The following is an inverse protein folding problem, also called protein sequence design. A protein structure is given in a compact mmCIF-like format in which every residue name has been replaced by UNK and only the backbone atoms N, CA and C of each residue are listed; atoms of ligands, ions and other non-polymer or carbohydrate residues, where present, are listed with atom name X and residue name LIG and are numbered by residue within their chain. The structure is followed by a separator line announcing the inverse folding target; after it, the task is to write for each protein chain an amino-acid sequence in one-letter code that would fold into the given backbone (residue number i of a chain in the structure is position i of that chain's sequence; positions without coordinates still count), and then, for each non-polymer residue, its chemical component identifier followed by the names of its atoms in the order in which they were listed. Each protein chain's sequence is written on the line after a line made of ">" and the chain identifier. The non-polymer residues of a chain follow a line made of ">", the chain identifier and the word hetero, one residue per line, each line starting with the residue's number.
data_IF_717175995629
#
_entry.id   IF_717175995629
#
_cell.length_a   1.000
_cell.length_b   1.000
_cell.length_c   1.000
_cell.angle_alpha   90.00
_cell.angle_beta   90.00
_cell.angle_gamma   90.00
#
_symmetry.space_group_name_H-M   'P 1'
#
loop_
_entity.id
_entity.type
_entity.pdbx_description
1 polymer ?
#
# COMPACT_ATOMS: atom_id res chain seq x y z
N UNK A 1 13.15 18.98 3.90
CA UNK A 1 13.96 17.46 4.10
C UNK A 1 13.04 16.16 4.34
N UNK A 2 13.35 15.26 3.06
CA UNK A 2 12.71 13.56 3.40
C UNK A 2 12.81 13.08 4.33
N UNK A 3 12.10 12.48 5.12
CA UNK A 3 12.03 11.71 6.24
C UNK A 3 11.71 10.67 5.50
N UNK A 4 12.85 9.83 5.84
CA UNK A 4 12.64 8.66 5.23
C UNK A 4 12.60 7.73 7.00
N UNK A 5 11.76 6.35 6.58
CA UNK A 5 11.46 5.03 7.18
C UNK A 5 12.62 4.53 7.26
N UNK A 6 13.18 4.00 8.11
CA UNK A 6 14.48 2.79 7.99
C UNK A 6 13.43 1.69 9.07
N UNK A 7 13.89 0.79 8.63
CA UNK A 7 13.14 -0.52 8.97
C UNK A 7 14.59 -1.17 10.20
N UNK A 8 14.43 -2.09 10.79
CA UNK A 8 15.53 -2.59 11.92
C UNK A 8 16.36 -3.02 11.24
N UNK A 9 16.72 -3.54 10.02
CA UNK A 9 17.61 -4.04 9.56
C UNK A 9 18.26 -2.60 8.54
N UNK A 10 18.35 -1.54 8.74
CA UNK A 10 18.36 -0.28 7.34
C UNK A 10 17.79 -0.44 5.97
N UNK A 11 16.64 -1.16 6.41
CA UNK A 11 15.81 -1.23 4.68
C UNK A 11 15.19 -0.02 5.14
N UNK A 12 15.16 0.89 3.47
CA UNK A 12 14.31 1.86 3.64
C UNK A 12 13.04 1.41 2.59
N UNK A 13 11.79 1.82 3.24
CA UNK A 13 10.41 1.49 2.41
C UNK A 13 9.74 2.55 1.93
N UNK A 14 9.31 2.42 0.40
CA UNK A 14 8.45 3.53 -0.23
C UNK A 14 7.25 2.80 0.17
N UNK A 15 5.97 3.43 -0.50
CA UNK A 15 4.33 2.97 -0.38
C UNK A 15 4.78 3.29 -2.16
N UNK A 16 4.15 2.54 -2.75
CA UNK A 16 3.57 2.48 -4.32
C UNK A 16 1.78 2.13 -4.01
N UNK A 17 0.86 3.63 -4.48
CA UNK A 17 -0.14 3.33 -3.79
C UNK A 17 -1.30 4.38 -5.59
N UNK A 18 -2.33 3.58 -5.28
CA UNK A 18 -3.77 3.99 -6.30
C UNK A 18 -4.39 4.77 -5.43
N UNK A 19 -4.93 6.04 -5.72
CA UNK A 19 -6.25 6.84 -5.50
C UNK A 19 -7.16 7.16 -6.27
N UNK A 20 -8.57 7.00 -6.06
CA UNK A 20 -9.82 6.98 -6.96
C UNK A 20 -9.94 8.30 -6.55
N UNK A 21 -10.07 8.38 -5.19
CA UNK A 21 -11.58 9.41 -4.89
C UNK A 21 -10.43 10.77 -3.85
N UNK A 22 -9.10 10.91 -4.01
CA UNK A 22 -8.68 11.34 -3.21
C UNK A 22 -7.85 10.56 -1.58
N UNK A 23 -9.03 9.74 -1.37
CA UNK A 23 -8.61 9.53 -0.08
C UNK A 23 -7.39 8.81 0.89
N UNK A 24 -6.77 7.68 -0.32
CA UNK A 24 -6.07 6.99 -0.23
C UNK A 24 -4.77 8.03 -0.42
N UNK A 25 -4.48 9.34 -1.45
CA UNK A 25 -3.78 10.43 -1.13
C UNK A 25 -3.49 10.82 -0.08
N UNK A 26 -4.47 11.17 0.72
CA UNK A 26 -4.50 11.77 2.15
C UNK A 26 -3.86 11.34 2.96
N UNK A 27 -4.53 9.90 3.25
CA UNK A 27 -3.24 8.42 4.47
C UNK A 27 -2.21 9.03 3.81
N UNK A 28 -2.06 8.16 2.72
CA UNK A 28 -0.34 8.71 2.35
C UNK A 28 0.31 9.65 2.49
N UNK A 29 -0.45 10.63 2.46
CA UNK A 29 0.51 12.11 2.96
C UNK A 29 1.04 12.46 4.22
N UNK A 30 0.38 11.41 5.61
CA UNK A 30 0.23 11.54 6.76
C UNK A 30 1.76 11.08 6.95
N UNK A 31 1.72 10.15 6.04
CA UNK A 31 3.29 9.08 6.91
C UNK A 31 4.27 9.68 6.78
N UNK A 32 4.27 10.83 5.94
CA UNK A 32 5.83 11.69 5.84
C UNK A 32 6.50 10.41 5.23
N UNK A 33 6.36 9.30 4.21
CA UNK A 33 7.46 8.66 3.37
C UNK A 33 7.79 9.06 2.20
N UNK A 34 8.67 8.10 1.48
CA UNK A 34 8.66 8.42 0.11
C UNK A 34 7.65 7.65 -0.26
N UNK A 35 7.19 8.37 -2.18
CA UNK A 35 5.58 7.62 -2.55
C UNK A 35 5.86 7.62 -3.97
N UNK A 36 5.46 6.69 -4.35
CA UNK A 36 4.81 6.65 -6.24
C UNK A 36 3.32 6.33 -5.86
N UNK A 37 2.10 7.32 -6.54
CA UNK A 37 1.28 7.32 -7.15
C UNK A 37 1.44 6.84 -8.63
N UNK A 38 0.45 5.30 -8.47
CA UNK A 38 -0.10 4.78 -9.73
C UNK A 38 -1.00 5.29 -10.62
N UNK A 39 -1.25 5.29 -11.67
CA UNK A 39 -2.32 5.77 -12.55
C UNK A 39 -2.34 4.91 -13.75
N UNK A 40 -3.52 5.30 -14.53
CA UNK A 40 -3.98 4.38 -15.82
C UNK A 40 -2.58 4.99 -16.60
N UNK A 41 -2.15 6.54 -16.62
CA UNK A 41 -1.12 7.07 -17.24
C UNK A 41 0.22 6.51 -17.19
N UNK A 42 0.12 5.66 -15.99
CA UNK A 42 1.44 5.22 -15.23
C UNK A 42 1.81 3.52 -14.08
N UNK A 43 0.97 2.80 -15.54
CA UNK A 43 0.46 1.64 -14.18
C UNK A 43 1.74 0.86 -14.29
N UNK A 44 2.88 0.93 -15.12
CA UNK A 44 4.38 0.27 -14.67
C UNK A 44 5.26 1.11 -14.45
N UNK A 45 5.60 0.72 -12.79
CA UNK A 45 6.61 1.23 -12.63
C UNK A 45 7.47 0.35 -11.79
N UNK A 46 8.76 0.11 -12.00
CA UNK A 46 10.38 -0.50 -12.06
C UNK A 46 10.47 -0.45 -10.59
N UNK A 47 10.84 -1.43 -9.58
CA UNK A 47 10.95 -0.33 -8.16
C UNK A 47 12.40 -0.70 -7.67
N UNK A 48 13.28 -0.22 -7.20
CA UNK A 48 14.76 -0.98 -7.11
C UNK A 48 15.01 -1.10 -5.36
N UNK A 49 13.97 -0.44 -4.95
CA UNK A 49 13.96 -0.44 -3.37
C UNK A 49 12.61 -1.50 -2.82
N UNK A 50 12.53 -1.73 -1.41
CA UNK A 50 11.95 -2.42 -0.65
C UNK A 50 10.52 -1.44 -0.35
N UNK A 51 9.31 -2.05 -0.56
CA UNK A 51 7.99 -0.71 -0.95
C UNK A 51 6.99 -1.79 -0.31
N UNK A 52 5.93 -0.92 0.37
CA UNK A 52 4.59 -1.73 0.34
C UNK A 52 3.68 -0.71 -0.27
N UNK A 53 2.58 -1.65 -0.40
CA UNK A 53 1.08 -1.07 -1.42
C UNK A 53 0.21 -0.71 -0.47
N UNK A 54 -0.12 0.35 -0.67
CA UNK A 54 -1.78 1.19 -0.08
C UNK A 54 -2.95 0.87 -1.40
N UNK A 55 -3.51 0.37 -0.98
CA UNK A 55 -5.04 -0.33 -2.22
C UNK A 55 -6.37 0.65 -1.73
N UNK A 56 -6.95 1.01 -2.52
CA UNK A 56 -8.43 1.45 -2.38
C UNK A 56 -9.03 0.16 -2.61
N UNK A 57 -10.36 -0.22 -2.24
CA UNK A 57 -11.16 -1.07 -2.47
C UNK A 57 -12.44 -0.66 -3.37
N UNK A 58 -11.89 -0.96 -4.91
CA UNK A 58 -13.46 -0.79 -5.94
C UNK A 58 -13.14 -1.74 -6.69
N UNK A 59 -13.42 -3.35 -6.47
CA UNK A 59 -13.41 -4.58 -7.29
C UNK A 59 -12.17 -4.39 -7.95
N UNK A 60 -12.36 -5.54 -9.16
CA UNK A 60 -11.84 -6.83 -9.68
C UNK A 60 -10.66 -5.69 -10.17
N UNK A 61 -10.96 -4.47 -10.73
CA UNK A 61 -10.00 -4.02 -11.57
C UNK A 61 -9.10 -2.96 -10.86
N UNK A 62 -9.06 -2.73 -10.09
CA UNK A 62 -7.90 -2.17 -8.84
C UNK A 62 -6.99 -2.89 -8.75
N UNK A 63 -7.33 -4.60 -8.47
CA UNK A 63 -6.87 -5.65 -8.18
C UNK A 63 -5.72 -5.77 -9.02
N UNK A 64 -6.41 -6.10 -10.10
CA UNK A 64 -5.62 -6.40 -11.32
C UNK A 64 -4.50 -5.23 -11.82
N UNK A 65 -4.97 -3.83 -11.65
CA UNK A 65 -3.79 -3.03 -11.99
C UNK A 65 -3.05 -2.72 -11.09
N UNK A 66 -2.81 -3.32 -9.93
CA UNK A 66 -1.60 -3.88 -9.20
C UNK A 66 -0.89 -5.12 -9.20
N UNK A 67 -1.63 -6.07 -9.75
CA UNK A 67 -0.78 -7.07 -10.48
C UNK A 67 -0.18 -6.79 -11.63
N UNK A 68 0.15 -6.14 -11.93
CA UNK A 68 0.24 -5.55 -13.59
C UNK A 68 1.91 -4.80 -13.14
N UNK A 69 1.47 -3.88 -12.17
CA UNK A 69 2.63 -2.86 -11.22
C UNK A 69 3.05 -4.46 -10.64
N UNK A 70 3.18 -4.82 -9.62
CA UNK A 70 4.00 -5.74 -8.95
C UNK A 70 4.36 -6.63 -9.68
N UNK A 71 4.09 -7.81 -10.62
CA UNK A 71 4.37 -8.39 -11.75
C UNK A 71 5.86 -7.69 -12.34
N UNK A 72 5.74 -6.71 -12.90
CA UNK A 72 6.49 -5.96 -13.29
C UNK A 72 8.06 -6.13 -12.94
N UNK A 73 9.04 -7.05 -14.27
CA UNK A 73 10.37 -7.40 -13.56
C UNK A 73 10.43 -7.86 -12.37
N UNK A 74 11.70 -7.34 -12.00
CA UNK A 74 12.11 -7.17 -10.07
C UNK A 74 11.13 -6.98 -9.20
N UNK A 75 10.12 -6.32 -9.50
CA UNK A 75 9.19 -5.49 -8.52
C UNK A 75 8.71 -6.47 -7.09
N UNK A 76 8.31 -7.44 -7.71
CA UNK A 76 7.97 -8.86 -6.82
C UNK A 76 8.62 -8.71 -5.64
N UNK A 77 9.72 -9.20 -5.77
CA UNK A 77 10.75 -9.43 -4.64
C UNK A 77 10.78 -8.35 -3.66
N UNK A 78 10.81 -7.41 -4.02
CA UNK A 78 10.61 -6.22 -3.60
C UNK A 78 9.31 -5.99 -2.18
N UNK A 79 8.43 -6.47 -2.62
CA UNK A 79 7.22 -6.13 -2.17
C UNK A 79 7.52 -6.84 -0.90
N UNK A 80 7.10 -5.89 0.55
CA UNK A 80 7.03 -6.23 2.44
C UNK A 80 5.83 -6.35 2.60
N UNK A 81 4.69 -5.99 1.77
CA UNK A 81 3.25 -5.46 2.74
C UNK A 81 2.20 -4.78 1.98
N UNK A 82 1.32 -4.85 2.29
CA UNK A 82 -0.16 -4.02 1.63
C UNK A 82 -1.29 -3.81 2.81
N UNK A 83 -1.18 -2.33 2.53
CA UNK A 83 -2.54 -2.16 3.39
C UNK A 83 -3.87 -1.64 2.83
N UNK A 84 -5.16 -1.29 2.85
CA UNK A 84 -6.03 -1.10 2.54
C UNK A 84 -7.27 -0.19 2.91
N UNK A 85 -7.59 0.63 1.82
CA UNK A 85 -8.47 1.41 2.72
C UNK A 85 -10.23 0.99 1.62
N UNK A 86 -11.11 1.64 2.55
CA UNK A 86 -12.58 1.00 2.17
C UNK A 86 -13.31 1.64 3.08
N UNK A 87 -14.59 1.79 2.87
CA UNK A 87 -15.89 1.61 3.36
C UNK A 87 -16.52 0.65 3.98
N UNK A 88 -16.87 0.45 5.55
CA UNK A 88 -17.29 -0.35 6.24
C UNK A 88 -18.54 -0.80 5.71
N UNK A 89 -18.81 0.33 5.63
CA UNK A 89 -20.55 -0.20 5.19
C UNK A 89 -20.90 -1.10 3.75
N UNK A 90 -19.73 -1.46 3.15
CA UNK A 90 -20.00 -2.43 2.12
C UNK A 90 -19.41 -3.57 2.89
N UNK A 91 -19.26 -4.07 3.90
CA UNK A 91 -19.39 -5.45 4.80
C UNK A 91 -18.05 -5.93 4.15
N UNK A 92 -18.46 -7.70 3.33
CA UNK A 92 -17.64 -8.25 3.19
C UNK A 92 -16.42 -7.88 1.96
N UNK A 93 -16.79 -7.03 1.42
CA UNK A 93 -15.99 -6.30 0.40
C UNK A 93 -14.68 -5.56 1.33
N UNK A 94 -14.89 -4.46 2.44
CA UNK A 94 -14.24 -4.00 2.72
C UNK A 94 -12.28 -4.61 3.14
N UNK A 95 -11.49 -3.61 2.43
CA UNK A 95 -10.57 -4.31 2.41
C UNK A 95 -10.23 -5.20 1.38
N UNK A 96 -10.97 -5.80 0.78
CA UNK A 96 -10.83 -7.17 0.06
C UNK A 96 -9.73 -6.69 -0.90
N UNK A 97 -9.45 -5.97 -1.68
CA UNK A 97 -8.49 -5.74 -2.61
C UNK A 97 -6.92 -6.12 -2.02
N UNK A 98 -6.86 -4.95 -0.66
CA UNK A 98 -5.66 -5.79 0.30
C UNK A 98 -5.58 -7.11 0.84
N UNK A 99 -6.48 -7.58 0.88
CA UNK A 99 -6.66 -9.12 1.22
C UNK A 99 -6.11 -10.01 0.27
N UNK A 100 -7.13 -9.73 -0.96
CA UNK A 100 -6.38 -10.66 -2.25
C UNK A 100 -4.79 -10.48 -2.25
N UNK A 101 -4.76 -9.09 -2.42
CA UNK A 101 -3.10 -8.96 -2.79
C UNK A 101 -2.07 -9.97 -1.40
N UNK A 102 -2.74 -9.91 -0.36
CA UNK A 102 -1.60 -10.52 0.92
C UNK A 102 -2.18 -11.74 0.32
N UNK A 103 -2.90 -12.36 0.54
CA UNK A 103 -2.94 -13.84 -0.10
C UNK A 103 -1.98 -14.40 -1.42
N UNK A 104 -2.33 -13.79 -2.44
CA UNK A 104 -1.72 -13.91 -3.75
C UNK A 104 -0.04 -14.12 -3.63
N UNK A 105 0.28 -12.61 -2.92
CA UNK A 105 2.14 -12.55 -3.08
C UNK A 105 2.70 -13.19 -1.43
N UNK A 106 1.41 -13.63 -0.78
CA UNK A 106 1.98 -14.44 0.66
C UNK A 106 2.83 -13.37 1.20
N UNK A 107 2.29 -12.03 1.71
CA UNK A 107 3.13 -10.86 2.21
C UNK A 107 2.03 -10.43 3.58
N UNK A 108 2.53 -9.64 4.10
CA UNK A 108 1.42 -9.77 5.42
C UNK A 108 0.34 -8.26 5.19
N UNK A 109 -0.97 -8.37 5.85
CA UNK A 109 -1.88 -7.40 5.85
C UNK A 109 -1.95 -6.61 6.77
N UNK A 110 -1.10 -5.34 6.49
CA UNK A 110 -0.18 -4.80 7.52
C UNK A 110 -1.79 -3.96 8.23
N UNK A 111 -3.00 -3.44 7.32
CA UNK A 111 -3.41 -2.56 8.04
C UNK A 111 -4.60 -2.13 7.50
N UNK A 112 -5.70 -2.27 7.88
CA UNK A 112 -7.28 -2.10 7.35
C UNK A 112 -7.85 -0.54 7.65
N UNK A 113 -8.00 0.66 6.74
CA UNK A 113 -9.06 1.68 7.69
C UNK A 113 -9.67 2.43 6.90
N UNK A 114 -10.91 3.05 7.20
CA UNK A 114 -12.02 3.45 6.60
C UNK A 114 -11.65 5.13 5.81
N UNK A 115 -11.67 5.52 3.94
CA UNK A 115 -11.96 7.10 3.39
C UNK A 115 -10.21 7.22 3.72
N UNK A 116 -9.80 8.00 4.11
CA UNK A 116 -8.78 8.70 4.44
C UNK A 116 -8.01 8.48 5.93
N UNK A 117 -8.27 7.78 6.38
CA UNK A 117 -7.91 7.30 7.62
C UNK A 117 -7.91 8.30 9.04
N UNK A 118 -7.27 7.85 9.84
CA UNK A 118 -7.23 8.31 10.87
C UNK A 118 -5.88 8.53 11.64
N UNK A 119 -5.24 9.45 12.29
CA UNK A 119 -4.01 9.70 13.49
C UNK A 119 -3.53 8.03 13.60
N UNK A 120 -4.36 7.38 14.43
CA UNK A 120 -4.69 6.55 15.01
C UNK A 120 -4.20 5.17 13.88
N UNK A 121 -5.08 5.11 12.60
CA UNK A 121 -4.68 4.51 11.56
C UNK A 121 -2.94 4.27 11.12
N UNK A 122 -2.56 5.63 11.31
CA UNK A 122 -1.04 6.28 10.52
C UNK A 122 -0.20 5.15 11.70
N UNK A 123 -0.44 5.37 12.65
CA UNK A 123 -0.01 5.24 13.69
C UNK A 123 0.55 3.32 13.92
N UNK A 124 -0.97 2.86 13.78
CA UNK A 124 -0.70 1.24 13.55
C UNK A 124 0.53 1.39 12.24
N UNK A 125 0.08 1.98 11.23
CA UNK A 125 0.57 0.93 10.47
C UNK A 125 2.24 1.48 10.31
N UNK A 126 2.33 2.34 10.67
CA UNK A 126 3.55 2.59 10.76
C UNK A 126 4.77 1.66 11.72
N UNK A 127 4.06 1.29 12.93
CA UNK A 127 4.18 0.53 13.77
C UNK A 127 4.25 -1.21 12.83
N UNK A 128 3.27 -1.24 12.22
CA UNK A 128 3.39 -2.67 11.95
C UNK A 128 4.59 -2.66 10.42
N UNK A 129 4.91 -1.91 10.03
CA UNK A 129 5.88 -1.56 8.66
C UNK A 129 7.01 -1.89 9.84
N UNK A 130 7.24 -1.36 10.90
CA UNK A 130 8.71 -1.45 11.75
C UNK A 130 8.79 -3.11 11.93
N UNK A 131 7.54 -3.50 12.47
CA UNK A 131 7.45 -4.71 13.00
C UNK A 131 8.45 -6.27 11.69
N UNK A 132 7.62 -5.84 10.40
CA UNK A 132 8.30 -6.34 9.10
C UNK A 132 9.66 -6.55 8.68
N UNK A 133 10.23 -5.69 9.26
CA UNK A 133 12.07 -5.45 8.80
C UNK A 133 13.04 -6.05 9.43
#
# INVERSE_FOLDING_TARGET
>A
MKVYFEFRNGVIVKVVYLSLTGKTRQFVKKLNWDFIEISRKNPTVQMEEPYIVITPTYGEQVANFFYEVIDFGETRSLLKGVAGSGNRNFYTSFCSNARALAVKYEIPLLHCFENQGTDKDVQILIEKVREIG
#
